data_IF_826430196964
#
_entry.id   IF_826430196964
#
_cell.length_a   1.000
_cell.length_b   1.000
_cell.length_c   1.000
_cell.angle_alpha   90.00
_cell.angle_beta   90.00
_cell.angle_gamma   90.00
#
_symmetry.space_group_name_H-M   'P 1'
#
loop_
_entity.id
_entity.type
_entity.pdbx_description
1 polymer ?
#
# COMPACT_ATOMS: atom_id res chain seq x y z
N UNK A 1 -2.95 19.88 19.48
CA UNK A 1 -2.97 18.48 19.43
C UNK A 1 -2.50 17.84 18.42
N UNK A 2 -1.84 17.11 18.53
CA UNK A 2 -0.96 16.41 17.29
C UNK A 2 -2.94 15.79 16.87
N UNK A 3 -3.25 15.82 15.40
CA UNK A 3 -4.15 15.05 14.66
C UNK A 3 -4.43 13.88 15.00
N UNK A 4 -3.30 13.14 14.32
CA UNK A 4 -3.11 11.94 14.74
C UNK A 4 -1.95 11.13 15.72
N UNK A 5 -2.07 9.63 16.50
CA UNK A 5 -1.04 9.14 16.92
C UNK A 5 0.15 8.49 16.18
N UNK A 6 -0.26 8.37 15.41
CA UNK A 6 0.62 7.97 14.43
C UNK A 6 2.13 8.38 13.57
N UNK A 7 2.95 8.01 13.50
CA UNK A 7 4.47 8.63 13.67
C UNK A 7 4.67 9.11 11.77
N UNK A 8 3.47 7.88 10.86
CA UNK A 8 3.61 7.83 9.42
C UNK A 8 2.65 8.42 9.55
N UNK A 9 1.61 8.15 9.78
CA UNK A 9 0.15 8.48 8.95
C UNK A 9 -0.81 9.35 9.77
N UNK A 10 -0.86 11.24 8.70
CA UNK A 10 -1.90 12.09 9.15
C UNK A 10 -3.16 11.65 9.28
N UNK A 11 -3.87 11.32 7.99
CA UNK A 11 -5.22 10.95 8.15
C UNK A 11 -5.48 9.60 7.04
N UNK A 12 -6.84 8.74 7.46
CA UNK A 12 -6.92 7.74 6.68
C UNK A 12 -8.60 8.03 6.31
N UNK A 13 -9.22 7.19 4.83
CA UNK A 13 -10.35 6.99 4.66
C UNK A 13 -10.16 6.00 4.25
N UNK A 14 -11.61 4.88 4.60
CA UNK A 14 -11.12 3.43 4.58
C UNK A 14 -12.40 2.83 3.52
N UNK A 15 -12.40 2.12 2.57
CA UNK A 15 -13.44 1.22 1.97
C UNK A 15 -14.17 2.33 1.38
N UNK A 16 -13.66 3.42 0.76
CA UNK A 16 -14.89 4.71 0.87
C UNK A 16 -15.49 3.69 -0.97
N UNK A 17 -16.17 3.97 -1.76
CA UNK A 17 -16.98 3.88 -2.94
C UNK A 17 -16.07 4.84 -4.36
N UNK A 18 -15.65 4.14 -5.21
CA UNK A 18 -15.22 4.48 -6.67
C UNK A 18 -15.87 5.70 -6.90
N UNK A 19 -17.19 6.29 -6.61
CA UNK A 19 -17.85 7.62 -6.62
C UNK A 19 -17.86 8.63 -5.47
N UNK A 20 -16.95 8.15 -5.02
CA UNK A 20 -16.28 9.42 -3.62
C UNK A 20 -15.32 9.49 -3.56
N UNK A 21 -14.25 9.11 -4.63
CA UNK A 21 -12.91 9.76 -4.61
C UNK A 21 -12.76 11.18 -5.07
N UNK A 22 -13.18 11.88 -5.24
CA UNK A 22 -13.78 12.64 -5.39
C UNK A 22 -13.39 13.98 -4.23
N UNK A 23 -14.20 13.44 -3.03
CA UNK A 23 -13.93 13.68 -1.76
C UNK A 23 -12.56 14.07 -0.88
N UNK A 24 -11.62 13.19 -1.61
CA UNK A 24 -9.78 12.71 -1.26
C UNK A 24 -9.48 14.08 -1.52
N UNK A 25 -8.70 15.17 -0.35
CA UNK A 25 -8.00 16.06 -0.98
C UNK A 25 -6.76 16.20 -2.04
N UNK A 26 -6.75 17.47 -2.43
CA UNK A 26 -5.57 17.11 -3.34
C UNK A 26 -4.38 17.59 -3.00
N UNK A 27 -3.48 16.75 -3.80
CA UNK A 27 -2.32 16.45 -3.25
C UNK A 27 -1.84 16.13 -2.14
N UNK A 28 -2.63 14.77 -1.85
CA UNK A 28 -2.62 14.10 -0.55
C UNK A 28 -1.53 13.06 -1.39
N UNK A 29 -0.64 12.79 0.12
CA UNK A 29 0.79 11.88 -0.59
C UNK A 29 0.30 10.60 0.93
N UNK A 30 0.72 9.44 -0.10
CA UNK A 30 0.94 8.51 0.93
C UNK A 30 0.50 6.90 0.24
N UNK A 31 -0.37 6.52 0.94
CA UNK A 31 -0.52 5.04 0.32
C UNK A 31 -2.05 4.88 -0.29
N UNK A 32 -2.63 4.17 -1.31
CA UNK A 32 -3.72 4.06 -1.36
C UNK A 32 -4.18 2.01 -1.82
N UNK A 33 -4.68 1.89 -1.39
CA UNK A 33 -5.32 0.44 -1.79
C UNK A 33 -6.48 0.52 -2.65
N UNK A 34 -6.57 -0.46 -3.37
CA UNK A 34 -7.67 -0.75 -4.05
C UNK A 34 -8.54 -2.25 -4.12
N UNK A 35 -9.78 -2.06 -3.66
CA UNK A 35 -10.42 -3.12 -3.41
C UNK A 35 -11.81 -3.69 -4.25
N UNK A 36 -11.85 -5.46 -4.03
CA UNK A 36 -13.28 -5.89 -5.18
C UNK A 36 -13.64 -5.83 -3.46
N UNK A 37 -14.63 -5.14 -3.34
CA UNK A 37 -16.05 -5.24 -2.66
C UNK A 37 -16.97 -6.57 -2.54
N UNK A 38 -17.14 -7.55 -1.71
CA UNK A 38 -18.40 -8.28 -2.55
C UNK A 38 -19.80 -8.10 -1.43
N UNK A 39 -20.55 -7.74 -1.67
CA UNK A 39 -22.15 -7.21 -1.04
C UNK A 39 -22.79 -8.15 -0.34
N UNK A 40 -22.61 -9.56 -0.42
CA UNK A 40 -22.72 -10.54 0.09
C UNK A 40 -22.00 -11.07 1.30
N UNK A 41 -20.82 -11.11 1.22
CA UNK A 41 -19.84 -11.47 2.53
C UNK A 41 -18.94 -10.31 2.88
N UNK A 42 -19.78 -9.14 2.44
CA UNK A 42 -19.17 -7.51 3.08
C UNK A 42 -17.74 -7.62 3.20
N UNK A 43 -17.09 -8.20 2.67
CA UNK A 43 -15.58 -8.55 2.47
C UNK A 43 -14.96 -7.59 1.31
N UNK A 44 -13.78 -7.33 1.59
CA UNK A 44 -12.86 -6.01 0.66
C UNK A 44 -11.73 -6.54 0.53
N UNK A 45 -11.07 -7.50 -1.15
CA UNK A 45 -10.46 -8.22 -0.91
C UNK A 45 -9.51 -6.98 -1.98
N UNK A 46 -8.06 -7.09 -1.61
CA UNK A 46 -7.22 -5.92 -1.89
C UNK A 46 -7.11 -6.39 -3.45
N UNK A 47 -7.16 -5.71 -4.60
CA UNK A 47 -6.61 -6.10 -5.52
C UNK A 47 -5.23 -4.93 -6.28
N UNK A 48 -5.33 -4.10 -5.59
CA UNK A 48 -4.02 -3.04 -5.63
C UNK A 48 -3.70 -2.22 -4.63
N UNK A 49 -1.85 -2.17 -4.68
CA UNK A 49 -1.79 -1.23 -3.58
C UNK A 49 -0.38 -0.18 -4.61
N UNK A 50 -0.82 1.15 -4.17
CA UNK A 50 0.11 1.66 -4.79
C UNK A 50 0.18 3.13 -4.05
N UNK A 51 1.81 3.84 -4.68
CA UNK A 51 1.75 5.17 -3.47
C UNK A 51 1.73 6.53 -4.26
N UNK A 52 1.39 7.98 -3.75
CA UNK A 52 1.85 8.87 -4.17
C UNK A 52 2.72 9.77 -3.40
N UNK A 53 3.82 9.90 -3.62
CA UNK A 53 4.59 10.63 -2.50
C UNK A 53 5.64 12.14 -3.14
N UNK A 54 5.27 12.02 -4.46
CA UNK A 54 5.67 13.36 -5.00
C UNK A 54 5.23 14.86 -5.12
N UNK A 55 6.55 15.58 -4.77
CA UNK A 55 5.84 17.39 -4.25
C UNK A 55 5.17 17.81 -5.17
N UNK A 56 5.37 17.64 -6.15
CA UNK A 56 4.59 18.69 -7.88
C UNK A 56 3.93 18.18 -8.62
N UNK A 57 3.52 16.70 -8.94
CA UNK A 57 2.61 16.15 -9.51
C UNK A 57 1.64 15.36 -9.20
N UNK A 58 2.17 14.47 -8.27
CA UNK A 58 1.43 13.17 -7.98
C UNK A 58 1.07 13.25 -6.82
N UNK A 59 -0.65 12.94 -7.20
CA UNK A 59 -1.86 12.60 -5.55
C UNK A 59 -2.44 11.69 -5.68
N UNK A 60 -2.72 11.02 -4.57
CA UNK A 60 -3.62 9.49 -4.49
C UNK A 60 -4.86 9.83 -5.15
N UNK A 61 -5.22 11.30 -4.92
CA UNK A 61 -6.78 11.76 -6.30
C UNK A 61 -6.41 11.21 -7.39
N UNK A 62 -5.19 12.27 -7.86
CA UNK A 62 -4.90 12.49 -9.20
C UNK A 62 -5.00 10.38 -9.86
N UNK A 63 -4.30 9.65 -8.97
CA UNK A 63 -3.98 8.03 -9.47
C UNK A 63 -4.83 7.37 -9.44
N UNK A 64 -5.95 7.60 -8.59
CA UNK A 64 -7.21 7.01 -8.15
C UNK A 64 -8.42 7.32 -9.35
N UNK A 65 -8.35 8.63 -10.14
CA UNK A 65 -9.02 9.07 -11.32
C UNK A 65 -8.69 8.64 -12.41
N UNK A 66 -7.52 8.31 -12.41
CA UNK A 66 -6.17 7.55 -13.54
C UNK A 66 -7.17 6.10 -13.16
N UNK A 67 -6.98 5.24 -12.48
CA UNK A 67 -7.39 4.06 -12.08
C UNK A 67 -7.99 3.91 -12.68
N UNK A 68 -9.72 4.52 -12.39
CA UNK A 68 -11.15 4.80 -12.57
C UNK A 68 -11.24 5.25 -13.97
N UNK A 69 -10.64 6.01 -14.51
CA UNK A 69 -10.34 5.87 -15.74
C UNK A 69 -10.30 5.08 -16.99
N UNK A 70 -9.52 3.77 -16.71
CA UNK A 70 -8.88 3.11 -16.98
C UNK A 70 -8.62 1.25 -16.38
N UNK A 71 -9.82 1.45 -15.91
CA UNK A 71 -9.54 -0.14 -15.33
C UNK A 71 -10.91 0.18 -13.87
N UNK A 72 -11.59 0.46 -14.59
CA UNK A 72 -13.42 0.99 -13.45
C UNK A 72 -13.63 -0.31 -13.07
N UNK A 73 -13.86 -1.29 -14.06
CA UNK A 73 -14.88 -2.51 -14.22
C UNK A 73 -13.95 -3.45 -12.98
N UNK A 74 -12.13 -3.44 -12.77
CA UNK A 74 -11.66 -3.86 -11.71
C UNK A 74 -11.50 -3.84 -10.65
N UNK A 75 -12.19 -2.85 -9.77
CA UNK A 75 -12.26 -2.34 -8.72
C UNK A 75 -13.49 -1.22 -8.65
N UNK A 76 -14.17 -1.92 -7.13
CA UNK A 76 -15.45 -1.02 -6.02
C UNK A 76 -15.14 -0.25 -5.64
N UNK A 77 -14.09 -0.35 -4.90
CA UNK A 77 -13.48 1.11 -3.43
C UNK A 77 -12.23 0.79 -3.09
N UNK A 78 -11.83 1.91 -2.10
CA UNK A 78 -10.39 2.40 -2.11
C UNK A 78 -10.27 2.69 -0.37
N UNK A 79 -9.06 2.97 -0.36
CA UNK A 79 -8.89 2.85 1.00
C UNK A 79 -6.96 4.14 0.72
N UNK A 80 -7.54 5.27 2.05
CA UNK A 80 -6.11 6.30 1.81
C UNK A 80 -5.56 6.76 2.37
N UNK A 81 -4.27 6.40 2.69
CA UNK A 81 -3.32 6.94 3.71
C UNK A 81 -2.66 7.79 3.68
N UNK A 82 -3.03 8.88 4.49
CA UNK A 82 -2.08 9.86 4.19
C UNK A 82 -0.99 9.85 4.84
N UNK A 83 0.34 10.62 4.44
CA UNK A 83 1.42 10.77 5.45
C UNK A 83 1.50 12.42 5.98
N UNK A 84 2.24 12.26 6.89
CA UNK A 84 2.93 13.58 7.47
C UNK A 84 3.65 14.39 6.65
N UNK A 85 3.73 15.54 6.38
CA UNK A 85 4.48 16.39 5.37
C UNK A 85 5.92 16.15 5.50
N UNK A 86 6.36 15.74 6.55
CA UNK A 86 7.82 15.36 6.71
C UNK A 86 8.42 14.00 6.41
N UNK A 87 7.19 13.12 5.73
CA UNK A 87 7.43 12.01 5.08
C UNK A 87 7.98 12.00 3.90
N UNK A 88 9.21 11.56 3.85
CA UNK A 88 10.21 11.69 2.51
C UNK A 88 9.22 10.81 1.10
N UNK A 89 9.46 11.11 -0.16
CA UNK A 89 9.10 10.28 -1.09
C UNK A 89 9.88 9.31 -1.14
N UNK A 90 11.05 8.73 -0.76
CA UNK A 90 11.68 7.47 -0.32
C UNK A 90 11.18 6.75 0.79
N UNK A 91 10.95 7.48 1.79
CA UNK A 91 9.72 6.48 3.07
C UNK A 91 8.54 6.12 2.53
N UNK A 92 7.91 6.77 1.36
CA UNK A 92 6.52 6.21 0.94
C UNK A 92 7.03 5.09 0.42
N UNK A 93 7.50 5.26 -0.93
CA UNK A 93 8.32 4.29 -1.77
C UNK A 93 8.62 2.94 -1.27
N UNK A 94 9.81 3.08 -0.04
CA UNK A 94 9.78 1.94 0.77
C UNK A 94 8.55 0.54 1.51
N UNK A 95 7.77 2.19 1.69
CA UNK A 95 6.44 1.41 2.46
C UNK A 95 5.27 0.19 1.56
N UNK A 96 5.38 1.25 0.44
CA UNK A 96 5.07 0.42 -0.62
C UNK A 96 5.37 -0.63 -1.51
N UNK A 97 6.73 -0.21 -1.22
CA UNK A 97 7.62 -1.83 -1.63
C UNK A 97 7.21 -3.12 -0.43
N UNK A 98 7.50 -2.31 0.71
CA UNK A 98 7.34 -3.42 1.71
C UNK A 98 5.50 -4.29 1.46
N UNK A 99 4.53 -3.44 1.86
CA UNK A 99 3.45 -3.72 1.27
C UNK A 99 3.35 -5.32 0.13
N UNK A 100 3.44 -4.44 -1.14
CA UNK A 100 3.43 -5.09 -2.33
C UNK A 100 4.43 -6.62 -2.22
N UNK A 101 5.50 -6.70 -1.55
CA UNK A 101 6.77 -7.65 -1.11
C UNK A 101 5.75 -8.97 -0.48
N UNK A 102 4.80 -8.51 0.82
CA UNK A 102 4.22 -8.99 1.45
C UNK A 102 3.18 -9.66 0.68
N UNK A 103 2.33 -9.30 0.04
CA UNK A 103 1.35 -10.15 -1.13
C UNK A 103 2.07 -10.42 -2.41
N UNK A 104 3.41 -10.41 -2.74
CA UNK A 104 3.31 -11.23 -3.81
C UNK A 104 3.53 -12.62 -3.95
N UNK A 105 2.96 -13.36 -3.60
CA UNK A 105 2.83 -14.43 -3.11
C UNK A 105 1.21 -14.67 -3.15
N UNK A 106 0.47 -14.14 -2.88
CA UNK A 106 -0.98 -14.15 -2.77
C UNK A 106 -1.76 -14.38 -4.16
N UNK A 107 -2.55 -15.17 -4.20
CA UNK A 107 -3.34 -15.20 -5.15
C UNK A 107 -4.57 -14.29 -5.58
N UNK A 108 -5.37 -13.46 -4.40
CA UNK A 108 -5.80 -13.05 -4.85
C UNK A 108 -5.42 -11.41 -4.46
N UNK A 109 -4.62 -11.06 -3.73
CA UNK A 109 -3.80 -9.86 -3.39
C UNK A 109 -3.22 -8.89 -4.55
N UNK A 110 -2.80 -7.93 -4.74
CA UNK A 110 -1.84 -7.75 -6.44
C UNK A 110 -2.23 -7.78 -7.37
N UNK A 111 -3.48 -8.63 -7.87
CA UNK A 111 -3.45 -9.15 -9.06
C UNK A 111 -3.44 -7.70 -10.08
N UNK A 112 -3.58 -6.77 -9.67
CA UNK A 112 -3.72 -5.41 -10.78
C UNK A 112 -2.01 -5.16 -10.77
N UNK A 113 -1.26 -5.16 -9.74
CA UNK A 113 -0.09 -4.58 -9.50
C UNK A 113 1.00 -5.63 -10.36
N UNK A 114 0.94 -4.90 -11.58
CA UNK A 114 2.55 -5.36 -12.86
C UNK A 114 3.90 -5.73 -11.94
N UNK A 115 4.24 -4.74 -10.89
CA UNK A 115 5.40 -5.03 -10.10
C UNK A 115 4.74 -5.38 -8.75
N UNK A 116 4.98 -6.69 -8.45
CA UNK A 116 4.99 -7.09 -7.23
C UNK A 116 6.12 -7.53 -5.85
N UNK A 117 7.30 -7.48 -6.87
CA UNK A 117 8.44 -7.82 -5.80
C UNK A 117 8.99 -6.30 -5.31
N UNK A 118 9.72 -6.25 -3.95
CA UNK A 118 10.76 -4.93 -3.90
C UNK A 118 12.25 -5.69 -4.08
N UNK A 119 13.03 -5.07 -5.28
CA UNK A 119 14.27 -5.57 -4.92
C UNK A 119 15.18 -5.21 -3.94
N UNK A 120 14.95 -3.89 -3.73
CA UNK A 120 15.18 -3.03 -2.32
C UNK A 120 15.71 -4.74 -1.34
N UNK A 121 14.46 -4.83 -0.94
CA UNK A 121 14.62 -6.25 0.21
C UNK A 121 14.98 -7.55 -0.21
N UNK A 122 15.08 -7.93 -1.83
CA UNK A 122 15.57 -9.05 -2.30
C UNK A 122 17.55 -9.08 -2.03
N UNK A 123 17.93 -7.88 -1.40
CA UNK A 123 19.28 -7.53 -0.83
C UNK A 123 19.29 -7.59 0.10
N UNK A 124 18.66 -6.74 1.26
CA UNK A 124 18.43 -7.07 2.25
C UNK A 124 18.31 -8.46 2.62
N UNK A 125 17.45 -9.07 2.72
CA UNK A 125 17.27 -11.03 2.61
C UNK A 125 18.75 -11.59 2.40
N UNK A 126 19.79 -11.27 1.33
CA UNK A 126 20.64 -11.93 1.02
C UNK A 126 21.88 -11.58 2.07
N UNK A 127 21.59 -9.98 2.84
CA UNK A 127 22.51 -9.64 3.97
C UNK A 127 22.20 -10.35 4.93
N UNK A 128 20.88 -10.23 5.32
CA UNK A 128 20.04 -11.41 6.65
C UNK A 128 20.62 -13.00 6.48
N UNK A 129 20.55 -13.59 5.35
CA UNK A 129 21.05 -15.20 5.40
C UNK A 129 22.57 -15.15 6.07
N UNK A 130 23.32 -14.11 5.48
CA UNK A 130 25.17 -14.02 5.36
C UNK A 130 24.84 -13.76 6.94
N UNK A 131 24.10 -12.77 7.41
CA UNK A 131 24.29 -12.94 9.04
C UNK A 131 23.79 -13.54 10.55
N UNK A 132 23.10 -14.54 9.87
CA UNK A 132 22.50 -15.81 11.07
C UNK A 132 21.26 -15.20 11.44
N UNK A 133 20.73 -13.88 11.20
CA UNK A 133 19.90 -13.14 11.49
C UNK A 133 18.11 -13.84 12.03
N UNK A 134 17.99 -14.59 11.42
CA UNK A 134 17.52 -15.91 11.78
C UNK A 134 17.70 -16.95 12.54
N UNK A 135 17.66 -17.35 13.49
CA UNK A 135 18.17 -18.31 14.42
C UNK A 135 18.39 -19.47 13.87
N UNK A 136 18.54 -20.35 13.44
CA UNK A 136 18.23 -21.86 12.95
C UNK A 136 17.77 -22.06 14.38
N UNK A 137 16.55 -23.14 14.51
CA UNK A 137 15.87 -23.95 15.67
C UNK A 137 16.53 -24.48 16.80
N UNK A 138 16.96 -24.72 17.59
CA UNK A 138 17.57 -25.26 18.41
C UNK A 138 17.45 -26.35 18.57
N UNK A 139 17.54 -27.59 18.03
CA UNK A 139 17.41 -28.85 18.30
C UNK A 139 17.43 -29.10 19.96
N UNK A 140 16.30 -29.37 20.47
CA UNK A 140 16.24 -29.80 21.54
C UNK A 140 15.77 -30.98 21.87
N UNK A 141 17.17 -31.39 22.08
CA UNK A 141 17.49 -33.01 22.16
C UNK A 141 17.23 -32.54 24.03
N UNK A 142 16.19 -33.59 24.19
CA UNK A 142 15.97 -34.09 25.95
C UNK A 142 15.36 -35.04 25.74
#
# INVERSE_FOLDING_TARGET
MPISELRLIKNCAEYIPISDISRIPGRTRGIYVLYNHDPKSKMYDVVYIGMAGGEKKASIRGRLRRHRSKKSDEWTHCSVFEVWDNIREEEVRELEGILRHIFRKDQQANKLNQQKAFMKLKHVTAHTKQSDWLLSESNGDD
#
